data_IF_330949346487
#
_entry.id   IF_330949346487
#
_cell.length_a   1.000
_cell.length_b   1.000
_cell.length_c   1.000
_cell.angle_alpha   90.00
_cell.angle_beta   90.00
_cell.angle_gamma   90.00
#
_symmetry.space_group_name_H-M   'P 1'
#
loop_
_entity.id
_entity.type
_entity.pdbx_description
1 polymer ?
#
# COMPACT_ATOMS: atom_id res chain seq x y z
N UNK A 1 -10.83 78.79 -3.30
CA UNK A 1 -10.65 77.88 -4.55
C UNK A 1 -10.04 76.87 -5.42
N UNK A 2 -9.45 76.47 -4.55
CA UNK A 2 -8.51 75.54 -5.27
C UNK A 2 -8.56 73.43 -4.81
N UNK A 3 -9.26 72.83 -5.45
CA UNK A 3 -9.55 71.71 -5.72
C UNK A 3 -8.15 70.80 -5.26
N UNK A 4 -8.24 69.94 -4.62
CA UNK A 4 -7.19 68.60 -4.99
C UNK A 4 -7.66 67.25 -4.33
N UNK A 5 -8.33 66.53 -4.83
CA UNK A 5 -8.57 65.25 -5.01
C UNK A 5 -8.07 64.17 -4.37
N UNK A 6 -8.86 63.27 -3.16
CA UNK A 6 -8.55 62.04 -2.57
C UNK A 6 -8.10 61.11 -3.49
N UNK A 7 -7.07 60.60 -3.30
CA UNK A 7 -7.33 59.37 -3.91
C UNK A 7 -7.70 57.75 -3.50
N UNK A 8 -8.86 57.75 -4.28
CA UNK A 8 -9.54 56.36 -3.76
C UNK A 8 -8.57 55.73 -3.74
N UNK A 9 -8.69 54.60 -2.70
CA UNK A 9 -7.70 53.33 -3.15
C UNK A 9 -8.70 52.39 -3.24
N UNK A 10 -9.35 51.66 -4.13
CA UNK A 10 -9.88 50.57 -4.54
C UNK A 10 -9.02 49.77 -4.35
N UNK A 11 -9.44 49.26 -3.49
CA UNK A 11 -9.90 47.45 -2.61
C UNK A 11 -10.34 46.64 -3.59
N UNK A 12 -9.02 46.19 -4.63
CA UNK A 12 -9.79 44.75 -5.98
C UNK A 12 -9.81 43.62 -4.80
N UNK A 13 -11.08 43.70 -4.21
CA UNK A 13 -11.42 41.87 -3.47
C UNK A 13 -10.99 41.06 -4.99
N UNK A 14 -9.72 40.49 -4.47
CA UNK A 14 -9.63 39.29 -5.76
C UNK A 14 -10.67 38.53 -5.10
N UNK A 15 -11.95 38.17 -5.74
CA UNK A 15 -12.87 37.17 -5.55
C UNK A 15 -12.44 35.77 -6.32
N UNK A 16 -10.89 35.23 -5.54
CA UNK A 16 -11.05 33.91 -5.39
C UNK A 16 -12.11 33.09 -5.69
N UNK A 17 -12.00 32.87 -6.85
CA UNK A 17 -13.22 31.61 -7.28
C UNK A 17 -12.60 30.16 -7.01
N UNK A 18 -13.47 30.01 -5.88
CA UNK A 18 -13.34 28.66 -5.33
C UNK A 18 -13.74 27.95 -6.40
N UNK A 19 -13.47 27.68 -7.46
CA UNK A 19 -13.36 26.42 -8.09
C UNK A 19 -13.64 25.22 -7.33
N UNK A 20 -14.53 24.64 -7.13
CA UNK A 20 -15.03 23.90 -6.32
C UNK A 20 -14.06 22.59 -7.20
N UNK A 21 -13.16 21.46 -6.32
CA UNK A 21 -12.20 20.95 -6.84
C UNK A 21 -13.69 19.04 -6.50
N UNK A 22 -14.05 19.51 -7.68
CA UNK A 22 -14.66 18.28 -7.99
C UNK A 22 -13.87 17.26 -7.27
N UNK A 23 -14.32 16.67 -6.13
CA UNK A 23 -13.47 15.58 -5.59
C UNK A 23 -13.50 14.35 -6.28
N UNK A 24 -12.00 14.46 -6.04
CA UNK A 24 -11.26 13.49 -7.13
C UNK A 24 -11.58 12.11 -6.92
N UNK A 25 -13.07 11.57 -7.54
CA UNK A 25 -13.24 10.58 -7.91
C UNK A 25 -12.67 9.55 -9.29
N UNK A 26 -11.84 8.51 -9.10
CA UNK A 26 -12.02 7.34 -7.70
C UNK A 26 -11.61 7.61 -7.31
N UNK A 27 -11.78 6.98 -5.63
CA UNK A 27 -10.89 6.69 -4.33
C UNK A 27 -11.04 5.21 -4.52
N UNK A 28 -10.28 4.57 -3.35
CA UNK A 28 -10.06 3.40 -3.28
C UNK A 28 -10.86 2.13 -3.11
N UNK A 29 -10.83 1.09 -3.82
CA UNK A 29 -11.43 -0.16 -3.83
C UNK A 29 -11.25 -0.82 -2.36
N UNK A 30 -11.71 -1.60 -1.69
CA UNK A 30 -11.63 -1.76 -0.35
C UNK A 30 -10.40 -2.50 -0.35
N UNK A 31 -9.80 -3.77 -1.84
CA UNK A 31 -8.42 -3.92 -1.86
C UNK A 31 -7.19 -3.19 -1.67
N UNK A 32 -7.61 -1.64 -1.51
CA UNK A 32 -7.00 -0.55 -1.66
C UNK A 32 -6.30 -0.22 -3.10
N UNK A 33 -6.70 -0.90 -4.44
CA UNK A 33 -6.53 -0.65 -5.57
C UNK A 33 -7.37 0.69 -6.18
N UNK A 34 -6.97 1.14 -6.90
CA UNK A 34 -8.20 2.34 -7.65
C UNK A 34 -8.03 2.10 -9.50
N UNK A 35 -9.34 1.98 -9.94
CA UNK A 35 -9.20 2.27 -11.12
C UNK A 35 -10.11 3.07 -11.63
N UNK A 36 -9.41 3.77 -12.25
CA UNK A 36 -9.75 5.11 -13.38
C UNK A 36 -10.39 4.48 -14.31
N UNK A 37 -11.46 4.35 -15.08
CA UNK A 37 -11.69 3.91 -16.30
C UNK A 37 -11.87 5.71 -17.33
N UNK A 38 -11.63 4.89 -18.79
CA UNK A 38 -11.39 6.23 -19.28
C UNK A 38 -12.17 7.61 -19.52
N UNK A 39 -13.56 7.31 -19.19
CA UNK A 39 -14.66 8.37 -19.13
C UNK A 39 -13.62 9.44 -17.75
N UNK A 40 -13.03 8.84 -17.12
CA UNK A 40 -12.77 9.81 -15.86
C UNK A 40 -11.27 10.66 -16.17
N UNK A 41 -11.03 10.51 -17.43
CA UNK A 41 -9.76 10.56 -18.04
C UNK A 41 -9.95 12.27 -19.09
N UNK A 42 -8.97 13.30 -18.74
CA UNK A 42 -8.94 15.06 -19.09
C UNK A 42 -7.95 14.40 -20.18
N UNK A 43 -8.03 14.75 -21.57
CA UNK A 43 -7.32 14.74 -22.96
C UNK A 43 -7.17 16.21 -23.09
N UNK A 44 -6.00 16.47 -23.04
CA UNK A 44 -5.40 17.70 -23.65
C UNK A 44 -4.20 17.82 -24.53
N UNK A 45 -3.89 17.83 -26.06
CA UNK A 45 -3.00 18.33 -26.53
C UNK A 45 -1.96 16.70 -26.50
N UNK A 46 -2.74 15.89 -26.61
CA UNK A 46 -1.96 14.07 -26.50
C UNK A 46 -1.33 13.65 -25.40
N UNK A 47 -1.85 14.46 -24.50
CA UNK A 47 -1.71 14.33 -22.87
C UNK A 47 -2.65 13.63 -22.58
N UNK A 48 -2.91 12.49 -21.43
CA UNK A 48 -3.66 12.08 -20.60
C UNK A 48 -3.60 12.41 -19.27
N UNK A 49 -4.19 13.18 -18.44
CA UNK A 49 -4.32 12.82 -17.03
C UNK A 49 -5.85 12.32 -16.30
N UNK A 50 -5.60 11.99 -15.09
CA UNK A 50 -6.39 11.16 -14.13
C UNK A 50 -6.18 11.60 -12.98
N UNK A 51 -7.19 12.05 -11.89
CA UNK A 51 -7.14 12.58 -10.84
C UNK A 51 -7.54 11.30 -9.39
N UNK A 52 -7.40 11.27 -8.49
CA UNK A 52 -8.29 9.95 -7.94
C UNK A 52 -7.72 10.58 -6.12
N UNK A 53 -8.54 10.29 -5.17
CA UNK A 53 -8.17 10.52 -3.89
C UNK A 53 -7.48 9.17 -2.97
N UNK A 54 -6.31 9.29 -2.68
CA UNK A 54 -5.62 8.38 -1.99
C UNK A 54 -6.01 8.23 -0.65
N UNK A 55 -6.69 7.11 -0.07
CA UNK A 55 -6.68 6.98 1.50
C UNK A 55 -5.73 6.73 2.47
N UNK A 56 -4.92 6.52 1.76
CA UNK A 56 -3.25 6.23 2.45
C UNK A 56 -2.27 5.96 1.57
N UNK A 57 -0.79 6.44 2.48
CA UNK A 57 0.48 6.22 2.04
C UNK A 57 0.89 4.85 1.46
N UNK A 58 1.81 4.85 0.51
CA UNK A 58 2.28 3.54 0.18
C UNK A 58 3.23 3.28 -1.31
N UNK A 59 3.58 2.34 -1.68
CA UNK A 59 3.98 1.42 -2.96
C UNK A 59 2.79 1.01 -3.63
N UNK A 60 3.02 1.55 -5.14
CA UNK A 60 1.67 1.33 -5.65
C UNK A 60 2.84 0.95 -7.69
N UNK A 61 2.03 -0.30 -7.74
CA UNK A 61 2.12 -0.51 -9.25
C UNK A 61 0.94 0.40 -10.50
N UNK A 62 1.29 0.95 -11.55
CA UNK A 62 0.67 1.48 -11.79
C UNK A 62 0.29 1.24 -13.43
N UNK A 63 -0.67 0.79 -13.77
CA UNK A 63 -1.12 -0.46 -14.69
C UNK A 63 -2.23 0.22 -15.81
N UNK A 64 -2.11 0.04 -17.05
CA UNK A 64 -3.11 0.26 -18.26
C UNK A 64 -3.69 -0.98 -18.33
N UNK A 65 -4.94 -0.46 -18.34
CA UNK A 65 -6.26 -1.71 -19.83
C UNK A 65 -6.35 -0.87 -21.01
N UNK A 66 -6.68 -1.90 -21.89
CA UNK A 66 -6.80 -1.30 -23.55
C UNK A 66 -5.19 -1.54 -24.54
N UNK A 67 -5.38 -1.07 -25.23
CA UNK A 67 -4.16 -0.66 -26.33
C UNK A 67 -3.71 0.30 -26.28
N UNK A 68 -2.25 0.37 -26.50
CA UNK A 68 -1.69 1.57 -26.38
C UNK A 68 -0.27 1.52 -27.65
N UNK A 69 -0.41 2.30 -28.73
CA UNK A 69 0.46 2.24 -29.53
C UNK A 69 1.73 2.72 -30.11
N UNK A 70 1.97 3.41 -28.61
CA UNK A 70 3.29 3.35 -27.96
C UNK A 70 2.96 3.27 -26.31
N UNK A 71 4.49 2.88 -25.59
CA UNK A 71 4.23 2.82 -24.22
C UNK A 71 4.00 3.77 -23.16
N UNK A 72 2.89 4.69 -23.03
CA UNK A 72 3.30 5.93 -22.29
C UNK A 72 4.29 5.82 -21.36
N UNK A 73 4.88 6.85 -21.12
CA UNK A 73 5.81 7.44 -20.02
C UNK A 73 4.34 7.96 -19.04
N UNK A 74 4.38 7.73 -17.72
CA UNK A 74 3.54 7.70 -16.64
C UNK A 74 4.56 8.82 -15.76
N UNK A 75 3.59 9.65 -14.67
CA UNK A 75 4.22 10.25 -13.89
C UNK A 75 3.06 10.44 -12.59
N UNK A 76 3.20 10.36 -11.19
CA UNK A 76 2.27 10.96 -10.27
C UNK A 76 2.42 11.55 -9.60
N UNK A 77 1.57 12.93 -9.25
CA UNK A 77 2.10 14.08 -9.14
C UNK A 77 3.26 14.44 -9.05
N UNK A 78 4.14 14.74 -10.18
CA UNK A 78 4.48 15.21 -11.30
C UNK A 78 5.82 14.20 -10.95
N UNK A 79 5.93 13.65 -10.17
CA UNK A 79 7.37 11.95 -10.08
C UNK A 79 7.00 11.38 -11.11
N UNK A 80 8.05 10.56 -12.13
CA UNK A 80 8.49 9.36 -12.31
C UNK A 80 8.50 8.03 -11.50
N UNK A 81 8.57 7.33 -12.22
CA UNK A 81 8.73 5.70 -11.87
C UNK A 81 9.76 5.46 -10.79
N UNK A 82 9.80 4.92 -9.58
CA UNK A 82 10.86 4.55 -8.83
C UNK A 82 11.08 2.99 -9.36
N UNK A 83 13.02 2.86 -9.78
CA UNK A 83 13.33 2.00 -10.30
C UNK A 83 13.25 1.71 -11.78
N UNK A 84 13.58 0.37 -11.87
CA UNK A 84 13.31 0.42 -13.43
C UNK A 84 12.26 0.22 -14.02
N UNK A 85 11.99 -0.27 -15.15
CA UNK A 85 10.28 -0.30 -15.56
C UNK A 85 10.16 -1.67 -16.08
N UNK A 86 9.21 -2.28 -15.24
CA UNK A 86 9.24 -3.46 -15.48
C UNK A 86 8.73 -3.81 -17.21
N UNK A 87 9.14 -4.84 -17.59
CA UNK A 87 8.60 -5.64 -18.93
C UNK A 87 7.49 -6.28 -19.15
N UNK A 88 6.30 -5.54 -18.41
CA UNK A 88 5.07 -6.31 -18.26
C UNK A 88 4.27 -5.27 -19.08
N UNK A 89 3.40 -5.98 -20.20
CA UNK A 89 2.17 -5.13 -20.63
C UNK A 89 1.52 -4.66 -20.00
N UNK A 90 1.08 -3.78 -20.00
CA UNK A 90 0.24 -2.90 -19.68
C UNK A 90 0.85 -2.23 -18.18
N UNK A 91 2.25 -2.41 -17.96
CA UNK A 91 2.74 -2.07 -16.73
C UNK A 91 3.45 -0.29 -16.96
N UNK A 92 3.14 0.62 -16.16
CA UNK A 92 3.82 2.05 -16.56
C UNK A 92 4.86 2.20 -15.53
N UNK A 93 5.25 1.58 -14.04
CA UNK A 93 6.01 1.53 -13.40
C UNK A 93 5.62 1.66 -11.82
N UNK A 94 6.85 1.79 -10.66
CA UNK A 94 6.04 1.57 -8.79
C UNK A 94 5.84 3.32 -8.84
N UNK A 95 5.20 3.23 -8.21
CA UNK A 95 4.67 4.63 -7.64
C UNK A 95 4.63 4.95 -6.40
N UNK A 96 5.10 5.96 -5.57
CA UNK A 96 5.64 5.82 -4.35
C UNK A 96 4.25 7.35 -3.82
N UNK A 97 3.20 6.82 -2.89
CA UNK A 97 2.05 7.89 -2.84
C UNK A 97 2.48 8.04 -1.43
N UNK A 98 3.13 9.60 -0.75
CA UNK A 98 3.90 9.87 -0.05
C UNK A 98 2.78 10.22 1.20
N UNK A 99 1.55 10.91 1.01
CA UNK A 99 0.70 11.01 1.66
C UNK A 99 -0.86 10.64 1.44
N UNK A 100 -1.78 11.24 1.94
CA UNK A 100 -3.05 10.22 1.59
C UNK A 100 -3.60 12.16 0.95
N UNK A 101 -4.88 11.88 0.02
CA UNK A 101 -5.40 12.96 -0.65
C UNK A 101 -5.21 12.63 -1.97
N UNK A 102 -5.32 14.05 -2.54
CA UNK A 102 -5.28 14.07 -3.60
C UNK A 102 -4.34 13.72 -4.84
N UNK A 103 -4.65 13.06 -5.93
CA UNK A 103 -3.37 12.50 -6.13
C UNK A 103 -3.74 12.71 -8.45
N UNK A 104 -2.44 12.90 -8.62
CA UNK A 104 -2.70 13.01 -10.37
C UNK A 104 -1.75 12.32 -11.09
N UNK A 105 -2.49 11.45 -11.80
CA UNK A 105 -1.63 10.62 -12.85
C UNK A 105 -1.05 11.33 -14.36
N UNK A 106 0.09 11.56 -14.95
CA UNK A 106 0.12 11.78 -16.22
C UNK A 106 0.39 10.96 -16.97
N UNK A 107 0.05 11.00 -18.62
CA UNK A 107 0.27 10.23 -19.19
C UNK A 107 1.42 11.15 -20.97
N UNK A 108 2.32 11.03 -20.61
CA UNK A 108 3.00 11.35 -21.95
C UNK A 108 3.32 10.19 -23.32
N UNK A 109 2.79 10.69 -24.40
CA UNK A 109 2.41 9.87 -25.38
C UNK A 109 0.90 9.77 -25.75
N UNK A 110 0.82 8.81 -26.87
CA UNK A 110 -1.04 8.60 -27.72
C UNK A 110 -1.10 7.60 -26.73
N UNK A 111 -2.17 7.98 -26.03
CA UNK A 111 -3.39 6.90 -24.90
C UNK A 111 -4.53 7.02 -25.29
N UNK A 112 -4.93 7.04 -27.03
CA UNK A 112 -6.33 6.91 -27.32
C UNK A 112 -6.96 5.22 -27.06
N UNK A 113 -6.43 4.28 -27.17
CA UNK A 113 -6.58 3.22 -26.99
C UNK A 113 -6.79 2.81 -25.24
N UNK A 114 -6.21 3.54 -24.61
CA UNK A 114 -6.47 2.91 -22.87
C UNK A 114 -7.66 3.41 -22.73
N UNK A 115 -8.34 2.11 -22.02
CA UNK A 115 -9.38 2.03 -21.49
C UNK A 115 -9.56 2.37 -19.79
N UNK A 116 -8.69 2.01 -19.15
CA UNK A 116 -8.60 2.37 -17.65
C UNK A 116 -7.13 2.85 -17.50
N UNK A 117 -7.21 3.32 -16.24
CA UNK A 117 -5.74 3.13 -15.01
C UNK A 117 -6.03 1.94 -14.25
N UNK A 118 -4.73 1.40 -13.60
CA UNK A 118 -4.87 0.98 -12.17
C UNK A 118 -3.84 1.05 -11.22
N UNK A 119 -3.98 1.33 -10.16
CA UNK A 119 -3.11 1.28 -9.04
C UNK A 119 -3.25 0.31 -7.85
N UNK A 120 -2.16 -0.46 -8.20
CA UNK A 120 -2.40 -1.58 -7.19
C UNK A 120 -1.19 -1.45 -5.91
N UNK A 121 -1.75 -2.17 -4.87
CA UNK A 121 -0.88 -2.09 -3.31
C UNK A 121 -0.25 -3.04 -4.23
N UNK A 122 1.40 -2.78 -3.53
CA UNK A 122 2.70 -2.88 -4.29
C UNK A 122 3.95 -3.35 -2.95
N UNK A 123 4.53 -4.15 -2.58
CA UNK A 123 5.72 -4.28 -1.75
C UNK A 123 6.44 -3.14 -2.08
N UNK A 124 6.94 -2.55 -0.74
CA UNK A 124 8.48 -1.70 -0.47
C UNK A 124 9.56 -1.85 -0.70
N UNK A 125 9.35 -3.28 0.30
CA UNK A 125 11.18 -3.90 -0.02
C UNK A 125 10.59 -5.08 -0.96
N UNK A 126 11.96 -5.74 -0.99
CA UNK A 126 12.76 -6.89 -2.06
C UNK A 126 11.38 -8.05 -1.87
N UNK A 127 11.52 -9.23 -3.21
CA UNK A 127 11.08 -10.53 -2.87
C UNK A 127 11.83 -11.32 -1.72
N UNK A 128 10.88 -11.96 -0.93
CA UNK A 128 11.13 -13.26 -0.21
C UNK A 128 11.44 -14.31 -0.86
N UNK A 129 13.04 -14.73 -0.91
CA UNK A 129 13.41 -16.23 -1.65
C UNK A 129 14.26 -16.68 -0.18
N UNK A 130 13.66 -17.93 -0.03
CA UNK A 130 14.28 -18.63 1.10
C UNK A 130 16.16 -19.07 0.77
N UNK A 131 17.17 -18.61 1.67
CA UNK A 131 18.01 -19.67 1.31
C UNK A 131 18.16 -20.74 1.84
N UNK A 132 18.79 -21.82 1.01
CA UNK A 132 18.80 -23.23 1.60
C UNK A 132 19.08 -23.39 2.83
N UNK A 133 18.72 -24.16 3.97
CA UNK A 133 18.84 -24.54 5.58
C UNK A 133 18.42 -23.18 5.88
N UNK A 134 18.39 -22.00 5.70
CA UNK A 134 17.87 -20.74 6.32
C UNK A 134 16.10 -20.26 6.81
N UNK A 135 16.23 -19.27 7.76
CA UNK A 135 14.95 -18.93 8.29
C UNK A 135 14.48 -17.96 6.65
N UNK A 136 13.14 -17.94 7.47
CA UNK A 136 12.32 -17.62 6.00
C UNK A 136 11.98 -16.07 6.77
N UNK A 137 12.56 -14.81 6.30
CA UNK A 137 12.34 -13.25 6.83
C UNK A 137 11.24 -12.61 5.63
N UNK A 138 10.31 -12.41 6.90
CA UNK A 138 9.15 -12.05 5.53
C UNK A 138 8.73 -10.19 6.73
N UNK A 139 9.93 -9.44 6.53
CA UNK A 139 9.94 -7.76 6.85
C UNK A 139 8.28 -7.44 6.86
N UNK A 140 7.91 -6.62 7.41
CA UNK A 140 6.72 -5.53 7.11
C UNK A 140 7.02 -4.96 5.85
N UNK A 141 8.05 -4.60 5.76
CA UNK A 141 8.24 -3.55 4.08
C UNK A 141 8.09 -4.71 2.79
N UNK A 142 8.35 -5.77 3.32
CA UNK A 142 7.96 -7.02 2.44
C UNK A 142 6.60 -7.16 1.63
N UNK A 143 5.59 -6.87 2.20
CA UNK A 143 4.38 -6.86 2.18
C UNK A 143 3.45 -6.34 1.15
N UNK A 144 2.74 -7.11 0.22
CA UNK A 144 2.05 -5.54 -0.03
C UNK A 144 0.52 -5.52 0.66
N UNK A 145 -0.28 -4.12 0.70
CA UNK A 145 -1.11 -3.86 1.38
C UNK A 145 -2.53 -4.58 0.90
N UNK A 146 -3.33 -5.60 1.32
CA UNK A 146 -5.22 -5.43 1.11
C UNK A 146 -5.76 -4.65 1.82
N UNK A 147 -5.87 -3.55 1.50
CA UNK A 147 -6.42 -2.84 2.30
C UNK A 147 -6.46 -1.14 2.20
N UNK A 148 -7.56 -0.09 3.07
CA UNK A 148 -7.54 0.96 2.32
C UNK A 148 -7.15 2.02 3.92
N UNK A 149 -6.80 1.23 4.94
CA UNK A 149 -6.19 2.56 6.32
C UNK A 149 -4.84 1.65 6.10
N UNK A 150 -4.14 0.29 6.26
CA UNK A 150 -3.39 -0.45 6.81
C UNK A 150 -2.21 0.42 6.02
N UNK A 151 -0.94 0.10 6.14
CA UNK A 151 0.21 0.26 5.43
C UNK A 151 1.32 0.03 6.14
N UNK A 152 2.76 -0.01 5.48
CA UNK A 152 4.38 0.28 5.80
C UNK A 152 4.56 1.64 6.51
N UNK A 153 4.99 1.01 8.00
CA UNK A 153 5.49 2.73 8.69
C UNK A 153 6.87 2.56 8.01
N UNK A 154 7.56 3.25 7.03
CA UNK A 154 9.03 3.28 7.06
C UNK A 154 9.89 4.18 8.15
N UNK A 155 9.40 5.16 8.66
CA UNK A 155 10.45 5.21 10.14
C UNK A 155 11.37 4.26 10.83
N UNK A 156 12.44 4.74 10.78
CA UNK A 156 13.44 4.00 11.08
C UNK A 156 12.84 3.47 12.53
N UNK A 157 12.20 4.19 13.27
CA UNK A 157 12.14 4.34 14.79
C UNK A 157 11.05 2.92 15.01
N UNK A 158 10.23 2.49 13.58
CA UNK A 158 8.68 1.84 13.39
C UNK A 158 8.91 0.59 12.44
N UNK A 159 9.09 0.55 11.51
CA UNK A 159 9.63 -0.70 10.60
C UNK A 159 8.59 -1.28 10.65
N UNK A 160 7.27 -1.44 11.06
CA UNK A 160 6.20 -2.15 11.08
C UNK A 160 5.35 -1.52 9.82
N UNK A 161 4.06 -2.74 10.12
CA UNK A 161 2.92 -2.24 9.33
C UNK A 161 1.87 -2.11 10.64
N UNK A 162 1.94 -0.89 10.03
CA UNK A 162 0.64 0.29 11.27
C UNK A 162 -0.35 0.34 11.18
N UNK A 163 -0.72 1.04 11.95
CA UNK A 163 -2.25 2.22 11.39
C UNK A 163 -3.36 0.88 11.05
N UNK A 164 -3.54 -0.21 11.71
CA UNK A 164 -4.25 -1.02 11.50
C UNK A 164 -5.60 -0.84 12.45
N UNK A 165 -6.56 0.36 11.45
CA UNK A 165 -8.08 0.61 12.52
C UNK A 165 -8.90 -0.36 11.51
N UNK A 166 -8.69 -0.80 10.54
CA UNK A 166 -9.74 -1.49 9.89
C UNK A 166 -9.69 -3.13 10.04
N UNK A 167 -10.53 -3.56 10.02
CA UNK A 167 -10.61 -5.40 10.57
C UNK A 167 -10.43 -6.26 9.17
N UNK A 168 -10.93 -4.99 7.95
CA UNK A 168 -10.96 -5.71 6.73
C UNK A 168 -9.67 -5.45 5.82
N UNK A 169 -8.65 -4.59 6.18
CA UNK A 169 -7.35 -4.85 5.80
C UNK A 169 -6.86 -5.48 6.39
N UNK A 170 -5.32 -6.33 5.35
CA UNK A 170 -4.93 -7.09 5.66
C UNK A 170 -3.38 -7.42 4.83
N UNK A 171 -2.00 -7.56 6.06
CA UNK A 171 -0.93 -7.64 4.79
C UNK A 171 -0.63 -8.66 4.16
N UNK A 172 -0.25 -8.94 2.76
CA UNK A 172 0.06 -10.31 2.21
C UNK A 172 1.90 -10.28 2.04
N UNK A 173 2.15 -11.23 2.31
CA UNK A 173 3.73 -11.69 1.57
C UNK A 173 3.66 -12.46 0.61
N UNK A 174 4.27 -12.18 -0.40
CA UNK A 174 4.57 -13.36 -1.10
C UNK A 174 6.08 -14.31 -1.10
N UNK A 175 6.46 -15.87 -0.78
CA UNK A 175 7.65 -15.51 -0.66
C UNK A 175 8.33 -16.91 -1.36
N UNK A 176 9.52 -17.56 -1.89
CA UNK A 176 9.98 -18.52 -2.25
C UNK A 176 10.54 -19.52 -1.44
N UNK A 177 9.93 -20.83 -1.23
CA UNK A 177 10.07 -21.64 -0.17
C UNK A 177 11.59 -22.41 -1.11
N UNK A 178 12.73 -22.90 -0.16
CA UNK A 178 13.55 -23.72 -0.99
C UNK A 178 13.50 -25.11 -0.77
N UNK A 179 13.28 -25.02 0.92
CA UNK A 179 13.39 -25.91 1.50
C UNK A 179 11.60 -26.64 1.85
N UNK A 180 11.01 -27.92 1.71
CA UNK A 180 10.10 -28.48 2.39
C UNK A 180 10.61 -28.92 3.82
N UNK A 181 9.17 -29.13 4.45
CA UNK A 181 9.70 -29.12 5.92
C UNK A 181 8.49 -28.34 7.01
N UNK A 182 8.80 -28.74 8.11
CA UNK A 182 8.23 -28.23 9.45
C UNK A 182 8.99 -26.95 9.64
N UNK A 183 8.04 -25.42 10.20
CA UNK A 183 8.41 -24.46 10.17
C UNK A 183 7.93 -23.52 11.77
N UNK A 184 8.51 -23.46 12.62
CA UNK A 184 7.52 -22.46 13.75
C UNK A 184 7.60 -21.10 12.77
N UNK A 185 5.85 -21.11 13.19
CA UNK A 185 6.15 -19.21 12.80
C UNK A 185 6.10 -18.64 14.11
N UNK A 186 7.28 -17.67 13.66
CA UNK A 186 7.32 -16.39 14.81
C UNK A 186 6.72 -15.45 14.60
N UNK A 187 5.92 -14.48 15.13
CA UNK A 187 5.76 -12.94 14.79
C UNK A 187 5.95 -12.04 15.60
N UNK A 188 7.01 -11.18 15.46
CA UNK A 188 7.24 -9.98 16.19
C UNK A 188 6.10 -8.71 16.01
N UNK A 189 5.18 -8.48 17.33
CA UNK A 189 4.16 -7.90 17.31
C UNK A 189 4.32 -6.50 18.45
N UNK A 190 3.71 -5.55 18.10
CA UNK A 190 3.45 -4.43 19.51
C UNK A 190 1.91 -3.98 19.20
N UNK A 191 1.36 -3.87 20.58
CA UNK A 191 0.23 -3.29 20.74
C UNK A 191 -0.11 -2.29 21.97
N UNK A 192 -1.04 -1.51 21.85
CA UNK A 192 -1.01 -0.47 22.44
C UNK A 192 -1.45 -1.25 23.79
N UNK A 193 -1.42 -0.08 25.11
CA UNK A 193 -1.47 -0.19 26.18
C UNK A 193 -3.08 -0.21 26.64
N UNK A 194 -3.54 -1.78 27.32
CA UNK A 194 -4.61 -1.86 27.07
C UNK A 194 -5.38 -2.16 25.97
N UNK A 195 -4.65 -2.20 24.72
CA UNK A 195 -5.96 -2.37 23.56
C UNK A 195 -5.07 -4.12 22.43
N UNK A 196 -4.87 -4.95 23.24
CA UNK A 196 -4.58 -6.50 23.24
C UNK A 196 -5.88 -7.40 23.58
N UNK A 197 -5.88 -8.51 22.85
CA UNK A 197 -6.94 -8.93 23.05
C UNK A 197 -7.65 -9.84 21.57
N UNK A 198 -7.26 -8.69 20.29
CA UNK A 198 -8.07 -9.25 19.53
C UNK A 198 -7.40 -10.40 18.99
N UNK A 199 -8.41 -11.20 18.37
CA UNK A 199 -8.54 -12.75 17.63
C UNK A 199 -7.59 -12.16 16.02
N UNK A 200 -6.93 -13.01 15.80
CA UNK A 200 -6.55 -12.49 14.44
C UNK A 200 -6.15 -14.18 13.81
N UNK A 201 -5.79 -14.16 12.32
CA UNK A 201 -5.20 -16.02 11.69
C UNK A 201 -3.79 -15.43 10.96
N UNK A 202 -3.38 -16.26 10.88
CA UNK A 202 -2.16 -16.13 10.01
C UNK A 202 -2.55 -17.50 9.04
N UNK A 203 -2.85 -17.43 7.55
CA UNK A 203 -2.78 -18.25 6.97
C UNK A 203 -1.45 -18.45 5.98
N UNK A 204 -1.28 -19.46 5.69
CA UNK A 204 0.11 -20.25 4.81
C UNK A 204 0.12 -21.54 4.49
N UNK A 205 0.67 -21.66 3.22
CA UNK A 205 1.10 -23.09 3.03
C UNK A 205 -0.57 -23.72 2.91
N UNK A 206 -1.49 -23.51 3.33
CA UNK A 206 -2.60 -24.37 3.78
C UNK A 206 -3.31 -24.44 5.02
N UNK A 207 -2.21 -24.23 5.66
CA UNK A 207 -2.30 -24.26 6.92
C UNK A 207 -2.93 -22.57 7.63
N UNK A 208 -3.85 -22.50 8.88
CA UNK A 208 -4.36 -21.37 9.89
C UNK A 208 -3.93 -21.76 10.90
N UNK A 209 -3.17 -20.30 11.63
CA UNK A 209 -3.04 -20.57 12.77
C UNK A 209 -3.70 -19.31 13.55
N UNK A 210 -4.37 -19.72 14.50
CA UNK A 210 -5.41 -18.58 15.20
C UNK A 210 -4.22 -18.34 15.98
N UNK A 211 -4.87 -16.81 16.77
CA UNK A 211 -3.63 -16.47 17.62
C UNK A 211 -4.49 -15.27 18.77
N UNK A 212 -4.25 -15.07 19.73
CA UNK A 212 -5.03 -13.88 20.51
C UNK A 212 -3.36 -12.57 20.46
N UNK A 213 -3.96 -11.43 20.31
CA UNK A 213 -2.49 -10.01 19.84
C UNK A 213 -2.65 -9.76 21.32
N UNK A 214 -1.24 -9.54 21.96
CA UNK A 214 -0.79 -9.36 23.55
C UNK A 214 -0.87 -8.10 23.60
N UNK A 215 -1.09 -7.96 24.60
CA UNK A 215 -0.45 -6.27 25.26
C UNK A 215 0.90 -6.14 25.06
N UNK A 216 1.32 -5.20 24.41
CA UNK A 216 2.54 -5.01 24.66
C UNK A 216 3.05 -3.52 25.34
N UNK A 217 2.05 -3.10 25.67
CA UNK A 217 2.28 -1.62 26.94
C UNK A 217 2.71 -0.48 26.11
N UNK A 218 2.53 -0.78 24.57
CA UNK A 218 2.92 0.10 23.76
C UNK A 218 2.99 -0.28 22.00
N UNK A 219 2.75 0.04 21.31
CA UNK A 219 2.97 -0.24 19.78
C UNK A 219 4.31 0.06 19.41
N UNK A 220 5.22 0.74 20.17
CA UNK A 220 6.83 0.13 19.89
C UNK A 220 7.34 -0.91 20.48
N UNK A 221 6.91 -1.35 21.53
CA UNK A 221 7.41 -1.96 22.80
C UNK A 221 6.94 -4.04 21.94
N UNK A 222 8.54 -3.95 21.30
CA UNK A 222 8.15 -5.25 20.62
C UNK A 222 8.23 -6.54 21.36
N UNK A 223 7.79 -7.17 20.46
CA UNK A 223 7.50 -8.91 21.71
C UNK A 223 7.33 -10.10 20.69
N UNK A 224 8.13 -11.21 20.54
CA UNK A 224 8.00 -12.36 19.53
C UNK A 224 7.00 -12.56 20.23
N UNK A 225 6.39 -13.43 19.26
CA UNK A 225 5.29 -14.55 19.58
C UNK A 225 5.24 -15.63 18.94
N UNK A 226 5.87 -17.29 19.26
CA UNK A 226 5.80 -17.78 18.78
C UNK A 226 4.05 -18.73 18.46
N UNK A 227 3.43 -19.20 17.19
CA UNK A 227 2.40 -18.85 16.59
C UNK A 227 1.74 -20.27 16.44
N UNK A 228 2.75 -21.27 16.42
CA UNK A 228 3.29 -22.37 16.72
C UNK A 228 3.55 -23.16 15.50
N UNK A 229 3.34 -24.30 14.23
CA UNK A 229 3.92 -24.89 13.50
C UNK A 229 3.18 -24.44 12.17
N UNK A 230 3.84 -24.60 11.35
CA UNK A 230 3.63 -24.86 9.38
C UNK A 230 4.30 -25.93 8.62
N UNK A 231 3.71 -26.52 8.18
CA UNK A 231 4.09 -27.70 7.56
C UNK A 231 3.99 -26.88 5.64
N UNK A 232 5.09 -26.63 5.47
CA UNK A 232 5.61 -26.84 3.74
C UNK A 232 5.68 -28.09 3.31
N UNK A 233 4.66 -28.39 2.37
CA UNK A 233 5.26 -29.89 1.67
C UNK A 233 6.05 -30.06 0.63
N UNK A 234 6.27 -28.69 -0.16
CA UNK A 234 6.75 -28.70 -1.38
C UNK A 234 7.82 -27.22 -1.54
N UNK A 235 8.82 -26.92 -2.03
CA UNK A 235 9.78 -26.04 -2.48
C UNK A 235 8.60 -25.01 -3.82
N UNK A 236 8.94 -23.77 -3.73
CA UNK A 236 8.37 -23.51 -4.69
C UNK A 236 7.64 -21.54 -3.85
N UNK A 237 6.74 -21.06 -4.60
CA UNK A 237 5.92 -20.32 -4.24
C UNK A 237 4.70 -20.13 -3.49
N UNK A 238 4.93 -19.40 -2.03
CA UNK A 238 4.05 -19.14 -1.15
C UNK A 238 3.46 -18.15 -0.98
N UNK A 239 1.89 -17.96 -0.51
CA UNK A 239 1.22 -16.55 0.39
C UNK A 239 0.85 -16.57 1.58
N UNK A 240 1.54 -15.88 2.39
CA UNK A 240 0.98 -15.54 3.74
C UNK A 240 0.22 -14.53 4.12
N UNK A 241 -0.92 -14.41 4.32
CA UNK A 241 -2.02 -13.45 5.09
C UNK A 241 -1.75 -13.77 6.58
N UNK A 242 -1.95 -12.37 7.22
CA UNK A 242 -2.77 -12.24 8.36
C UNK A 242 -3.82 -11.33 8.55
N UNK A 243 -4.86 -12.35 9.10
CA UNK A 243 -6.34 -11.50 8.80
C UNK A 243 -6.60 -10.71 10.63
N UNK A 244 -7.67 -10.19 10.78
CA UNK A 244 -8.56 -10.06 11.71
C UNK A 244 -9.65 -10.55 12.01
N UNK A 245 -9.94 -11.37 12.59
CA UNK A 245 -11.16 -12.38 13.22
C UNK A 245 -12.15 -11.80 14.12
N UNK A 246 -11.59 -11.04 14.91
CA UNK A 246 -12.47 -10.32 16.08
C UNK A 246 -11.13 -8.75 16.36
N UNK A 247 -11.75 -7.55 16.40
CA UNK A 247 -10.99 -6.41 16.91
C UNK A 247 -11.44 -6.33 18.57
N UNK A 248 -10.35 -6.05 19.14
CA UNK A 248 -10.81 -5.72 20.80
C UNK A 248 -10.45 -4.24 20.75
N UNK A 249 -10.16 -3.17 21.73
CA UNK A 249 -9.31 -2.18 21.03
C UNK A 249 -8.43 -1.54 20.43
N UNK A 250 -7.64 -2.31 20.24
CA UNK A 250 -6.45 -2.91 19.07
C UNK A 250 -6.29 -3.74 18.49
N UNK A 251 -6.06 -3.72 17.07
CA UNK A 251 -5.65 -4.76 16.43
C UNK A 251 -4.31 -5.15 17.09
N UNK A 252 -2.73 -4.60 16.10
CA UNK A 252 -1.73 -4.59 16.56
C UNK A 252 -0.55 -4.08 15.39
N UNK A 253 0.44 -4.06 15.64
CA UNK A 253 1.82 -3.43 14.63
C UNK A 253 2.75 -5.09 14.36
N UNK A 254 2.58 -4.95 13.08
CA UNK A 254 3.73 -6.53 12.88
C UNK A 254 4.95 -5.57 12.47
N UNK A 255 6.20 -6.03 12.75
CA UNK A 255 7.13 -6.14 12.55
C UNK A 255 8.12 -6.81 11.33
N UNK A 256 7.50 -7.64 11.75
CA UNK A 256 8.16 -9.19 11.23
C UNK A 256 7.77 -10.38 11.47
N UNK A 257 7.43 -11.58 10.63
CA UNK A 257 7.18 -12.64 10.84
C UNK A 257 8.47 -13.39 10.03
N UNK A 258 8.36 -14.34 11.18
CA UNK A 258 10.11 -15.99 10.08
C UNK A 258 9.17 -17.22 10.40
N UNK A 259 9.33 -17.88 9.44
CA UNK A 259 9.35 -19.16 9.42
C UNK A 259 10.56 -20.02 10.06
N UNK A 260 11.12 -20.83 10.88
CA UNK A 260 12.43 -20.86 11.37
C UNK A 260 11.87 -22.30 10.96
N UNK A 261 13.04 -22.97 10.29
CA UNK A 261 13.12 -24.52 10.03
C UNK A 261 12.76 -25.03 11.32
N UNK A 262 12.34 -26.56 11.69
CA UNK A 262 12.10 -27.04 12.62
C UNK A 262 13.40 -28.72 12.05
N UNK A 263 13.87 -28.50 13.34
CA UNK A 263 15.17 -29.67 12.99
C UNK A 263 14.23 -31.23 13.35
#
# INVERSE_FOLDING_TARGET
MKSVMRLFIGVVVALSLNLSLAEAQPTFGKNGEVKIPRADFKTAEGKVSASFRATRWGMYNLMYEGAADSQPKATLNGQGPIGGRPLVPGHLGRFYIKKAGSCVIQLNGTATGLSALRLVPAREGSSVVQEEGQAIELDARNCRISGVMLRYEPNPKKLCIGFWGNPNDYPVWNYAVADAGKYEVVLTQGCGRGAGGSRAVLETAGASLEFTVKDTGGYQNWIDVSLGEVHIAKPGVQELTVKVLKKARGIMDIRRIVLKPVK
#
